data_IF_074550298852
#
_entry.id   IF_074550298852
#
_cell.length_a   1.000
_cell.length_b   1.000
_cell.length_c   1.000
_cell.angle_alpha   90.00
_cell.angle_beta   90.00
_cell.angle_gamma   90.00
#
_symmetry.space_group_name_H-M   'P 1'
#
loop_
_entity.id
_entity.type
_entity.pdbx_description
1 polymer ?
#
# COMPACT_ATOMS: atom_id res chain seq x y z
N UNK A 1 -12.36 17.21 12.67
CA UNK A 1 -11.74 17.86 11.48
C UNK A 1 -11.42 16.11 10.25
N UNK A 2 -11.62 15.19 10.83
CA UNK A 2 -11.77 13.80 10.26
C UNK A 2 -12.40 13.43 9.55
N UNK A 3 -14.18 13.65 9.95
CA UNK A 3 -15.15 13.76 9.47
C UNK A 3 -15.97 14.36 7.79
N UNK A 4 -15.24 15.79 7.72
CA UNK A 4 -15.40 17.19 6.84
C UNK A 4 -14.56 16.42 5.62
N UNK A 5 -13.22 15.92 5.84
CA UNK A 5 -12.64 15.19 4.67
C UNK A 5 -13.19 14.14 3.63
N UNK A 6 -13.75 13.58 4.74
CA UNK A 6 -14.60 12.51 3.80
C UNK A 6 -15.45 12.59 2.85
N UNK A 7 -16.11 14.12 2.85
CA UNK A 7 -17.25 14.75 2.02
C UNK A 7 -16.14 15.83 1.38
N UNK A 8 -15.18 16.34 1.59
CA UNK A 8 -14.89 17.86 0.83
C UNK A 8 -14.08 17.07 -0.21
N UNK A 9 -13.23 15.86 0.33
CA UNK A 9 -12.16 15.84 -0.99
C UNK A 9 -12.73 14.91 -2.13
N UNK A 10 -13.68 13.93 -2.31
CA UNK A 10 -14.36 13.39 -2.93
C UNK A 10 -15.52 14.56 -3.80
N UNK A 11 -15.67 15.55 -3.27
CA UNK A 11 -17.07 16.77 -3.45
C UNK A 11 -15.71 17.69 -4.42
N UNK A 12 -14.51 17.70 -3.77
CA UNK A 12 -13.38 19.04 -4.74
C UNK A 12 -12.89 18.02 -5.93
N UNK A 13 -12.87 16.36 -6.10
CA UNK A 13 -12.44 16.06 -7.02
C UNK A 13 -13.43 16.02 -7.77
N UNK A 14 -14.75 15.65 -7.83
CA UNK A 14 -15.81 15.71 -8.45
C UNK A 14 -15.80 17.06 -9.26
N UNK A 15 -15.88 18.46 -8.84
CA UNK A 15 -15.46 19.80 -8.95
C UNK A 15 -14.67 20.15 -9.81
N UNK A 16 -13.51 19.48 -9.73
CA UNK A 16 -12.33 19.43 -10.73
C UNK A 16 -12.33 18.60 -11.55
N UNK A 17 -13.19 17.55 -12.38
CA UNK A 17 -13.58 16.74 -13.09
C UNK A 17 -15.05 17.35 -13.84
N UNK A 18 -15.67 17.80 -13.51
CA UNK A 18 -16.49 18.71 -13.99
C UNK A 18 -15.99 20.33 -14.81
N UNK A 19 -14.69 20.34 -14.03
CA UNK A 19 -14.17 21.92 -14.91
C UNK A 19 -13.17 21.12 -16.24
N UNK A 20 -12.30 20.31 -15.90
CA UNK A 20 -12.41 19.55 -17.18
C UNK A 20 -12.98 19.28 -17.80
N UNK A 21 -14.09 18.54 -17.96
CA UNK A 21 -14.96 18.46 -18.67
C UNK A 21 -15.84 19.68 -19.44
N UNK A 22 -15.87 20.31 -19.04
CA UNK A 22 -15.90 22.13 -19.61
C UNK A 22 -15.01 22.88 -20.61
N UNK A 23 -13.90 22.22 -20.23
CA UNK A 23 -12.61 22.73 -21.27
C UNK A 23 -12.80 22.04 -22.46
N UNK A 24 -13.68 21.18 -22.80
CA UNK A 24 -13.53 20.15 -23.58
C UNK A 24 -12.40 19.00 -23.70
N UNK A 25 -12.28 18.65 -22.28
CA UNK A 25 -11.31 17.09 -22.11
C UNK A 25 -12.42 15.97 -22.35
N UNK A 26 -11.82 14.83 -23.17
CA UNK A 26 -12.59 13.88 -23.40
C UNK A 26 -13.20 12.90 -21.66
N UNK A 27 -14.60 12.99 -21.25
CA UNK A 27 -14.90 11.88 -20.32
C UNK A 27 -14.09 10.84 -19.71
N UNK A 28 -13.23 10.09 -20.14
CA UNK A 28 -12.24 9.35 -19.37
C UNK A 28 -11.03 10.20 -19.00
N UNK A 29 -10.50 10.75 -19.75
CA UNK A 29 -9.35 11.54 -18.69
C UNK A 29 -10.35 12.47 -17.31
N UNK A 30 -11.56 13.01 -17.68
CA UNK A 30 -11.70 14.21 -16.50
C UNK A 30 -12.23 12.73 -15.47
N UNK A 31 -12.39 11.25 -15.43
CA UNK A 31 -13.23 10.73 -14.52
C UNK A 31 -11.92 10.28 -13.91
N UNK A 32 -10.92 9.45 -14.74
CA UNK A 32 -9.44 9.26 -14.16
C UNK A 32 -8.78 10.23 -12.83
N UNK A 33 -9.19 11.70 -13.91
CA UNK A 33 -8.37 12.69 -12.95
C UNK A 33 -8.81 13.11 -11.71
N UNK A 34 -10.52 12.43 -11.65
CA UNK A 34 -11.34 12.84 -10.37
C UNK A 34 -11.11 11.57 -9.42
N UNK A 35 -10.85 10.88 -9.96
CA UNK A 35 -10.53 9.38 -9.27
C UNK A 35 -9.25 9.48 -8.26
N UNK A 36 -8.16 9.88 -9.38
CA UNK A 36 -7.15 9.99 -8.71
C UNK A 36 -6.72 11.29 -7.66
N UNK A 37 -7.17 11.87 -8.27
CA UNK A 37 -6.58 13.35 -7.10
C UNK A 37 -7.57 12.94 -6.11
N UNK A 38 -8.78 12.58 -5.83
CA UNK A 38 -9.77 11.92 -4.39
C UNK A 38 -8.63 10.81 -4.21
N UNK A 39 -8.49 9.51 -4.28
CA UNK A 39 -7.66 8.99 -3.52
C UNK A 39 -6.24 9.70 -3.30
N UNK A 40 -5.85 10.37 -3.99
CA UNK A 40 -4.27 11.11 -3.33
C UNK A 40 -4.92 11.90 -2.27
N UNK A 41 -6.06 12.80 -2.08
CA UNK A 41 -5.99 13.53 -0.99
C UNK A 41 -6.75 12.66 -0.30
N UNK A 42 -7.09 11.57 -0.30
CA UNK A 42 -7.21 10.44 1.05
C UNK A 42 -6.19 9.93 2.14
N UNK A 43 -5.11 9.50 1.02
CA UNK A 43 -3.90 9.06 0.79
C UNK A 43 -3.29 10.43 2.08
N UNK A 44 -3.21 11.31 1.98
CA UNK A 44 -2.66 12.60 2.34
C UNK A 44 -3.37 12.87 3.94
N UNK A 45 -4.93 13.09 4.00
CA UNK A 45 -5.45 13.31 5.07
C UNK A 45 -5.86 12.19 5.80
N UNK A 46 -5.69 10.99 5.29
CA UNK A 46 -5.87 9.61 5.98
C UNK A 46 -7.51 9.81 6.90
N UNK A 47 -8.32 10.02 6.48
CA UNK A 47 -10.08 10.20 6.94
C UNK A 47 -10.33 8.39 6.89
N UNK A 48 -10.09 7.61 6.25
CA UNK A 48 -10.02 5.97 6.39
C UNK A 48 -8.60 5.40 6.03
N UNK A 49 -8.50 4.34 6.70
CA UNK A 49 -7.48 3.44 6.28
C UNK A 49 -6.73 3.67 4.89
N UNK A 50 -5.64 3.62 4.34
CA UNK A 50 -4.97 3.38 3.34
C UNK A 50 -4.83 2.18 2.18
N UNK A 51 -5.59 1.03 2.88
CA UNK A 51 -5.54 -0.18 2.39
C UNK A 51 -7.09 -0.26 1.99
N UNK A 52 -7.99 0.11 2.63
CA UNK A 52 -9.55 1.00 1.94
C UNK A 52 -9.97 1.85 0.98
N UNK A 53 -8.86 2.82 1.11
CA UNK A 53 -8.78 4.12 0.07
C UNK A 53 -8.28 3.23 -1.38
N UNK A 54 -7.39 2.99 -0.88
CA UNK A 54 -6.99 1.68 -2.08
C UNK A 54 -8.01 0.68 -3.03
N UNK A 55 -8.77 0.50 -2.82
CA UNK A 55 -9.89 -0.50 -2.88
C UNK A 55 -10.74 0.61 -3.86
N UNK A 56 -10.92 1.76 -3.91
CA UNK A 56 -11.94 2.79 -4.97
C UNK A 56 -11.43 2.60 -5.95
N UNK A 57 -9.82 2.76 -6.82
CA UNK A 57 -9.68 2.87 -7.88
C UNK A 57 -10.06 1.34 -8.64
N UNK A 58 -10.00 0.02 -7.81
CA UNK A 58 -10.42 -0.80 -8.28
C UNK A 58 -11.60 -1.41 -8.56
N UNK A 59 -12.54 -0.33 -7.38
CA UNK A 59 -14.36 -0.62 -8.30
C UNK A 59 -14.92 0.72 -9.27
N UNK A 60 -14.52 1.61 -9.14
CA UNK A 60 -14.87 2.80 -10.15
C UNK A 60 -13.78 2.87 -11.31
N UNK A 61 -12.65 2.24 -11.42
CA UNK A 61 -12.57 2.46 -13.08
C UNK A 61 -13.21 1.37 -13.95
N UNK A 62 -13.70 -0.21 -13.50
CA UNK A 62 -14.40 -0.95 -14.47
C UNK A 62 -15.89 -0.13 -14.36
N UNK A 63 -16.28 0.61 -13.44
CA UNK A 63 -17.87 0.41 -13.12
C UNK A 63 -17.74 1.83 -14.15
N UNK A 64 -16.88 2.88 -14.68
CA UNK A 64 -17.14 3.55 -15.36
C UNK A 64 -16.66 3.52 -16.54
N UNK A 65 -16.17 2.07 -16.83
CA UNK A 65 -15.83 1.51 -18.45
C UNK A 65 -14.16 2.10 -18.66
N UNK A 66 -13.27 2.83 -17.87
CA UNK A 66 -12.02 3.38 -17.93
C UNK A 66 -11.14 2.43 -18.38
N UNK A 67 -11.00 1.09 -17.55
CA UNK A 67 -10.33 -0.08 -17.82
C UNK A 67 -10.97 -1.13 -17.47
N UNK A 68 -10.96 -1.93 -18.16
CA UNK A 68 -11.43 -3.57 -18.04
C UNK A 68 -11.33 -3.95 -16.67
N UNK A 69 -11.86 -4.73 -16.39
CA UNK A 69 -11.79 -5.78 -15.07
C UNK A 69 -10.71 -6.60 -14.54
N UNK A 70 -10.06 -6.97 -15.89
CA UNK A 70 -8.67 -7.99 -16.04
C UNK A 70 -8.11 -7.21 -16.06
N UNK A 71 -8.03 -5.49 -16.57
CA UNK A 71 -6.54 -5.08 -16.62
C UNK A 71 -6.75 -4.41 -14.82
N UNK A 72 -7.47 -4.26 -14.28
CA UNK A 72 -7.81 -3.80 -12.84
C UNK A 72 -7.42 -4.90 -11.88
N UNK A 73 -7.72 -6.23 -12.28
CA UNK A 73 -7.48 -7.47 -11.72
C UNK A 73 -5.60 -7.47 -11.98
N UNK A 74 -5.29 -7.96 -12.83
CA UNK A 74 -4.00 -8.03 -13.12
C UNK A 74 -3.05 -6.80 -12.52
N UNK A 75 -3.09 -5.65 -12.45
CA UNK A 75 -2.86 -4.46 -11.62
C UNK A 75 -2.67 -4.80 -10.37
N UNK A 76 -3.60 -5.37 -9.33
CA UNK A 76 -3.67 -5.57 -8.28
C UNK A 76 -3.27 -7.36 -7.94
N UNK A 77 -3.38 -7.91 -8.81
CA UNK A 77 -3.18 -9.20 -8.88
C UNK A 77 -1.56 -9.30 -9.37
N UNK A 78 -1.15 -8.71 -9.28
CA UNK A 78 0.69 -8.74 -9.91
C UNK A 78 1.44 -9.37 -9.42
N UNK A 79 2.11 -10.56 -9.66
CA UNK A 79 3.02 -11.79 -9.61
C UNK A 79 4.26 -10.62 -8.37
N UNK A 80 4.59 -10.10 -8.71
CA UNK A 80 5.55 -8.99 -7.66
C UNK A 80 5.02 -8.60 -6.38
N UNK A 81 3.77 -8.22 -6.28
CA UNK A 81 2.70 -8.12 -5.36
C UNK A 81 2.32 -8.50 -4.33
N UNK A 82 1.95 -9.75 -4.95
CA UNK A 82 1.65 -10.92 -4.33
C UNK A 82 2.95 -11.93 -3.83
N UNK A 83 4.23 -11.87 -4.33
CA UNK A 83 5.31 -12.08 -3.74
C UNK A 83 5.72 -10.90 -2.10
N UNK A 84 5.74 -9.50 -2.57
CA UNK A 84 6.29 -8.77 -1.31
C UNK A 84 4.64 -8.94 -0.39
N UNK A 85 3.60 -9.09 -0.50
CA UNK A 85 2.72 -9.31 0.23
C UNK A 85 3.00 -10.72 1.17
N UNK A 86 3.50 -11.78 0.60
CA UNK A 86 3.89 -13.19 1.26
C UNK A 86 4.98 -12.74 1.59
N UNK A 87 5.48 -11.66 1.83
CA UNK A 87 6.99 -11.45 2.37
C UNK A 87 6.97 -10.75 3.74
N UNK A 88 5.38 -9.96 3.97
CA UNK A 88 5.58 -9.09 4.99
C UNK A 88 5.02 -9.83 5.37
N UNK A 89 3.95 -10.77 5.30
CA UNK A 89 2.86 -12.28 6.21
C UNK A 89 3.91 -12.95 7.14
N UNK A 90 4.96 -13.18 6.01
CA UNK A 90 5.93 -14.21 6.62
C UNK A 90 6.77 -13.11 7.70
N UNK A 91 7.02 -11.73 6.96
CA UNK A 91 7.81 -11.29 8.46
C UNK A 91 7.05 -10.82 9.70
N UNK A 92 5.78 -10.65 9.57
CA UNK A 92 4.94 -10.46 10.82
C UNK A 92 4.58 -11.59 11.46
N UNK A 93 4.62 -12.90 10.53
CA UNK A 93 4.52 -14.16 11.73
C UNK A 93 5.56 -14.45 12.36
N UNK A 94 6.95 -13.71 11.54
CA UNK A 94 8.05 -14.12 12.43
C UNK A 94 8.32 -12.85 14.04
N UNK A 95 7.76 -11.57 13.50
CA UNK A 95 7.83 -11.08 14.83
C UNK A 95 6.57 -11.71 15.79
N UNK A 96 5.36 -11.93 15.44
CA UNK A 96 4.73 -12.07 16.22
C UNK A 96 4.82 -13.55 16.93
N UNK A 97 5.73 -14.41 16.43
CA UNK A 97 6.23 -15.72 16.92
C UNK A 97 7.30 -15.34 17.98
N UNK A 98 8.30 -14.46 17.98
CA UNK A 98 9.49 -13.90 18.51
C UNK A 98 10.62 -14.78 17.56
N UNK A 99 10.40 -15.72 16.33
CA UNK A 99 11.14 -16.47 16.21
C UNK A 99 13.00 -15.89 15.57
N UNK A 100 12.56 -14.60 15.21
CA UNK A 100 14.36 -13.91 15.16
C UNK A 100 14.55 -13.68 16.34
N UNK A 101 14.25 -13.43 17.61
CA UNK A 101 15.06 -13.34 18.76
C UNK A 101 15.66 -15.14 19.08
N UNK A 102 14.64 -16.44 19.03
CA UNK A 102 15.35 -17.34 19.40
C UNK A 102 16.28 -17.61 18.65
N UNK A 103 16.57 -17.30 17.16
CA UNK A 103 17.20 -17.59 15.83
C UNK A 103 18.71 -16.49 16.68
N UNK A 104 18.56 -15.44 16.65
CA UNK A 104 19.61 -14.62 17.09
C UNK A 104 20.34 -15.19 18.44
N UNK A 105 19.56 -15.79 19.42
CA UNK A 105 20.30 -16.01 20.82
C UNK A 105 21.05 -17.27 20.55
N UNK A 106 20.12 -17.97 19.66
CA UNK A 106 20.52 -19.33 19.16
C UNK A 106 22.17 -19.25 18.90
N UNK A 107 22.13 -17.92 17.62
CA UNK A 107 23.82 -17.76 17.14
C UNK A 107 24.42 -17.73 18.06
N UNK A 108 24.09 -16.52 19.12
CA UNK A 108 24.56 -15.83 20.25
C UNK A 108 25.56 -16.87 20.69
N UNK A 109 24.67 -18.23 21.35
CA UNK A 109 25.14 -19.30 22.34
C UNK A 109 25.95 -20.10 21.13
N UNK A 110 25.96 -20.13 20.31
CA UNK A 110 26.76 -21.00 19.29
C UNK A 110 27.96 -20.32 18.84
N UNK A 111 28.36 -19.15 19.11
CA UNK A 111 29.36 -18.47 18.35
C UNK A 111 29.70 -17.69 19.83
N UNK A 112 29.77 -17.80 21.37
CA UNK A 112 29.75 -17.83 22.50
C UNK A 112 30.04 -16.36 22.56
N UNK A 113 30.06 -15.90 24.09
CA UNK A 113 30.16 -14.85 24.44
C UNK A 113 31.17 -14.02 24.91
N UNK A 114 32.72 -14.89 23.85
CA UNK A 114 33.71 -14.63 24.68
C UNK A 114 34.49 -13.40 24.03
N UNK A 115 34.11 -12.80 22.74
CA UNK A 115 35.44 -11.74 21.88
C UNK A 115 33.93 -10.84 21.34
N UNK A 116 33.77 -9.55 21.70
CA UNK A 116 32.71 -8.91 20.57
C UNK A 116 33.01 -8.97 18.91
N UNK A 117 34.09 -9.64 19.06
CA UNK A 117 34.24 -10.04 17.16
C UNK A 117 33.72 -11.10 16.48
N UNK A 118 33.58 -12.10 17.85
CA UNK A 118 32.87 -13.63 17.67
C UNK A 118 31.25 -13.17 17.57
N UNK A 119 31.16 -11.81 18.37
CA UNK A 119 29.54 -11.17 18.60
C UNK A 119 29.18 -11.09 17.26
N UNK A 120 29.81 -10.15 16.58
CA UNK A 120 29.72 -8.97 14.88
C UNK A 120 29.64 -10.68 14.25
N UNK A 121 30.42 -11.14 13.69
CA UNK A 121 30.38 -12.38 12.74
C UNK A 121 29.10 -12.96 13.19
N UNK A 122 28.63 -13.40 14.53
CA UNK A 122 27.22 -13.92 14.49
C UNK A 122 25.71 -13.41 14.21
N UNK A 123 25.74 -11.90 14.25
CA UNK A 123 24.92 -11.18 14.23
C UNK A 123 25.25 -10.90 12.41
N UNK A 124 26.15 -10.81 11.86
CA UNK A 124 26.22 -11.27 10.19
C UNK A 124 25.97 -12.28 9.63
N UNK A 125 25.93 -13.36 10.16
CA UNK A 125 25.84 -14.87 9.94
C UNK A 125 24.13 -15.30 10.40
N UNK A 126 23.40 -14.44 11.02
CA UNK A 126 22.32 -14.16 11.23
C UNK A 126 21.37 -13.38 10.53
N UNK A 127 21.78 -12.07 9.75
CA UNK A 127 21.50 -11.39 8.67
C UNK A 127 20.81 -11.66 7.46
#
# INVERSE_FOLDING_TARGET
>A
MKNWMLIICPVAAFVIGAVLYAFGSPSEICITAAITIWVAAWWITEPISIPATSLIPLALFPLFGILSPDDVAQAYGNKLVLLMLGGFMLSAAMEKSGAHQRIALGMVNFFGSGSGRRLVFGFMAAS
#
